data_IF_595177287070
#
_entry.id   IF_595177287070
#
_cell.length_a   1.000
_cell.length_b   1.000
_cell.length_c   1.000
_cell.angle_alpha   90.00
_cell.angle_beta   90.00
_cell.angle_gamma   90.00
#
_symmetry.space_group_name_H-M   'P 1'
#
loop_
_entity.id
_entity.type
_entity.pdbx_description
1 polymer ?
#
# COMPACT_ATOMS: atom_id res chain seq x y z
N UNK A 1 1.77 35.14 -5.26
CA UNK A 1 1.53 34.89 -6.41
C UNK A 1 1.81 33.62 -7.27
N UNK A 2 1.10 32.60 -6.85
CA UNK A 2 1.17 31.48 -6.69
C UNK A 2 1.14 31.39 -8.73
N UNK A 3 2.21 30.36 -9.35
CA UNK A 3 1.91 30.32 -10.71
C UNK A 3 0.81 29.75 -11.00
N UNK A 4 -0.16 30.41 -12.16
CA UNK A 4 -1.12 29.33 -12.93
C UNK A 4 -0.72 28.21 -13.12
N UNK A 5 0.49 27.21 -13.09
CA UNK A 5 0.93 26.50 -13.71
C UNK A 5 0.85 25.28 -12.25
N UNK A 6 0.89 25.72 -10.97
CA UNK A 6 1.14 24.87 -9.80
C UNK A 6 -0.40 24.49 -9.56
N UNK A 7 -1.44 25.83 -9.83
CA UNK A 7 -2.77 25.37 -9.49
C UNK A 7 -3.25 24.15 -10.45
N UNK A 8 -3.24 24.26 -11.78
CA UNK A 8 -3.47 23.44 -13.12
C UNK A 8 -2.79 22.04 -12.10
N UNK A 9 -2.04 22.12 -11.94
CA UNK A 9 -1.31 20.76 -11.73
C UNK A 9 -1.58 20.15 -10.31
N UNK A 10 -2.11 20.72 -9.36
CA UNK A 10 -2.44 20.56 -8.61
C UNK A 10 -3.91 20.21 -8.35
N UNK A 11 -4.54 20.90 -9.50
CA UNK A 11 -6.35 19.87 -9.99
C UNK A 11 -5.95 18.94 -10.22
N UNK A 12 -5.40 18.55 -11.42
CA UNK A 12 -4.94 17.47 -11.31
C UNK A 12 -4.79 15.84 -10.83
N UNK A 13 -3.98 16.54 -9.89
CA UNK A 13 -3.35 15.25 -8.80
C UNK A 13 -4.22 15.16 -7.52
N UNK A 14 -4.98 16.33 -7.53
CA UNK A 14 -6.44 16.00 -6.73
C UNK A 14 -7.48 14.83 -7.45
N UNK A 15 -7.93 15.71 -8.72
CA UNK A 15 -8.80 13.98 -9.70
C UNK A 15 -8.12 12.82 -9.20
N UNK A 16 -6.94 12.56 -10.16
CA UNK A 16 -6.45 11.12 -9.75
C UNK A 16 -6.49 10.82 -8.09
N UNK A 17 -6.09 11.33 -7.14
CA UNK A 17 -6.26 10.91 -6.45
C UNK A 17 -7.65 10.31 -5.60
N UNK A 18 -8.75 11.54 -6.25
CA UNK A 18 -10.10 10.58 -5.97
C UNK A 18 -10.24 9.15 -6.51
N UNK A 19 -10.01 9.02 -7.90
CA UNK A 19 -9.99 8.10 -8.51
C UNK A 19 -9.11 6.79 -7.86
N UNK A 20 -7.99 7.17 -7.19
CA UNK A 20 -7.48 5.58 -6.69
C UNK A 20 -8.13 5.97 -5.68
N UNK A 21 -8.49 6.92 -4.56
CA UNK A 21 -9.32 6.04 -3.22
C UNK A 21 -10.36 5.65 -3.50
N UNK A 22 -11.24 5.95 -4.74
CA UNK A 22 -12.68 5.05 -4.98
C UNK A 22 -11.85 3.53 -5.63
N UNK A 23 -11.01 3.48 -6.05
CA UNK A 23 -10.50 2.05 -6.10
C UNK A 23 -9.92 1.32 -5.34
N UNK A 24 -9.39 1.53 -4.77
CA UNK A 24 -9.11 1.32 -2.89
C UNK A 24 -10.61 0.98 -2.37
N UNK A 25 -11.57 1.99 -2.30
CA UNK A 25 -12.74 1.52 -1.69
C UNK A 25 -13.58 0.49 -2.34
N UNK A 26 -13.38 -0.02 -3.85
CA UNK A 26 -13.78 -0.95 -4.41
C UNK A 26 -13.17 -2.01 -4.15
N UNK A 27 -11.69 -1.95 -4.07
CA UNK A 27 -10.87 -3.40 -3.93
C UNK A 27 -11.28 -3.55 -2.42
N UNK A 28 -11.54 -2.91 -1.61
CA UNK A 28 -11.50 -2.95 -0.46
C UNK A 28 -13.03 -4.14 -0.06
N UNK A 29 -14.12 -3.90 -0.66
CA UNK A 29 -15.48 -4.14 -0.68
C UNK A 29 -15.29 -5.39 -0.98
N UNK A 30 -14.58 -5.88 -2.47
CA UNK A 30 -14.39 -6.89 -3.32
C UNK A 30 -13.49 -7.94 -2.24
N UNK A 31 -12.23 -7.34 -2.02
CA UNK A 31 -11.84 -8.55 -1.44
C UNK A 31 -12.00 -8.93 -0.28
N UNK A 32 -13.21 -8.37 1.01
CA UNK A 32 -14.02 -8.49 2.00
C UNK A 32 -15.20 -9.35 1.61
N UNK A 33 -15.64 -9.83 0.29
CA UNK A 33 -17.17 -10.24 -0.01
C UNK A 33 -16.25 -11.49 -0.63
N UNK A 34 -15.30 -11.19 -1.05
CA UNK A 34 -14.54 -12.81 -1.77
C UNK A 34 -14.05 -13.58 -0.61
N UNK A 35 -14.05 -14.44 -0.35
CA UNK A 35 -13.54 -15.68 0.85
C UNK A 35 -12.13 -15.55 0.41
N UNK A 36 -11.75 -15.39 1.63
CA UNK A 36 -10.13 -15.67 1.81
C UNK A 36 -9.95 -17.32 1.97
N UNK A 37 -9.45 -18.03 0.62
CA UNK A 37 -8.99 -19.41 1.04
C UNK A 37 -8.04 -19.51 1.81
N UNK A 38 -7.27 -18.40 2.10
CA UNK A 38 -6.05 -18.16 2.89
C UNK A 38 -6.69 -17.54 4.86
N UNK A 39 -8.02 -17.72 4.75
CA UNK A 39 -8.51 -18.01 6.11
C UNK A 39 -7.91 -19.34 6.17
N UNK A 40 -6.62 -19.52 7.31
CA UNK A 40 -6.15 -20.18 7.15
C UNK A 40 -6.07 -21.56 7.17
N UNK A 41 -5.51 -22.14 6.16
CA UNK A 41 -5.56 -23.58 6.10
C UNK A 41 -4.31 -23.98 6.39
N UNK A 42 -3.24 -23.37 6.58
CA UNK A 42 -1.86 -23.34 7.39
C UNK A 42 -2.32 -23.40 8.68
N UNK A 43 -2.75 -23.22 9.00
CA UNK A 43 -3.32 -23.37 11.16
C UNK A 43 -4.23 -24.18 11.39
N UNK A 44 -4.98 -24.79 10.10
CA UNK A 44 -6.29 -25.49 10.84
C UNK A 44 -6.08 -26.50 12.10
N UNK A 45 -5.02 -27.20 11.67
CA UNK A 45 -4.49 -28.08 13.17
C UNK A 45 -3.63 -27.28 14.26
N UNK A 46 -3.08 -26.45 13.58
CA UNK A 46 -2.06 -25.39 14.40
C UNK A 46 -2.83 -24.86 15.11
N UNK A 47 -3.91 -23.96 14.92
CA UNK A 47 -4.54 -23.07 15.31
C UNK A 47 -5.76 -23.84 15.98
N UNK A 48 -6.55 -24.71 15.63
CA UNK A 48 -7.01 -25.50 16.34
C UNK A 48 -6.62 -26.52 17.90
N UNK A 49 -5.10 -26.87 17.86
CA UNK A 49 -3.98 -27.14 18.44
C UNK A 49 -3.93 -26.26 19.56
N UNK A 50 -3.67 -24.70 19.16
CA UNK A 50 -3.61 -23.56 20.10
C UNK A 50 -5.04 -22.94 20.83
N UNK A 51 -6.13 -23.26 19.99
CA UNK A 51 -7.21 -22.93 20.57
C UNK A 51 -7.94 -24.30 21.72
N UNK A 52 -7.33 -25.70 21.42
CA UNK A 52 -7.56 -26.74 22.00
C UNK A 52 -6.85 -26.18 23.71
N UNK A 53 -5.51 -25.95 23.35
CA UNK A 53 -4.66 -25.43 24.52
C UNK A 53 -4.90 -24.63 25.23
N UNK A 54 -5.78 -23.36 24.35
CA UNK A 54 -6.21 -22.17 24.99
C UNK A 54 -7.03 -23.05 25.74
N UNK A 55 -8.26 -23.65 25.46
CA UNK A 55 -9.67 -24.06 26.21
C UNK A 55 -8.84 -24.73 27.50
N UNK A 56 -7.93 -25.87 27.36
CA UNK A 56 -7.57 -26.55 27.70
C UNK A 56 -6.54 -25.39 29.44
N UNK A 57 -6.09 -24.65 28.87
CA UNK A 57 -5.69 -23.36 29.88
C UNK A 57 -7.06 -22.84 30.57
N UNK A 58 -7.74 -22.38 30.13
CA UNK A 58 -9.09 -21.48 30.27
C UNK A 58 -9.88 -22.55 31.18
N UNK A 59 -10.07 -23.99 31.00
CA UNK A 59 -10.33 -24.65 32.13
C UNK A 59 -9.76 -25.11 33.35
N UNK A 60 -8.62 -25.17 33.32
CA UNK A 60 -7.34 -25.13 34.31
C UNK A 60 -7.47 -24.35 35.68
N UNK A 61 -7.31 -22.49 34.70
CA UNK A 61 -7.69 -21.51 35.75
C UNK A 61 -9.28 -21.46 36.13
N UNK A 62 -10.14 -21.47 35.65
CA UNK A 62 -11.56 -21.53 36.09
C UNK A 62 -11.73 -22.92 36.90
N UNK A 63 -11.00 -24.17 36.66
CA UNK A 63 -11.32 -24.95 38.09
C UNK A 63 -10.36 -24.59 39.28
N UNK A 64 -9.38 -23.99 38.98
CA UNK A 64 -8.71 -23.82 40.31
C UNK A 64 -8.81 -22.14 40.69
N UNK A 65 -9.78 -21.65 39.87
CA UNK A 65 -10.40 -20.08 40.90
C UNK A 65 -11.57 -20.23 41.53
N UNK A 66 -12.04 -21.46 41.57
CA UNK A 66 -13.24 -22.21 42.35
C UNK A 66 -12.55 -22.53 44.13
N UNK A 67 -11.22 -22.83 44.04
CA UNK A 67 -10.53 -23.14 45.05
C UNK A 67 -9.10 -22.60 45.74
N UNK A 68 -9.17 -21.21 45.15
CA UNK A 68 -7.76 -20.40 45.72
C UNK A 68 -8.17 -18.55 46.03
N UNK A 69 -7.41 -18.27 46.90
CA UNK A 69 -8.28 -16.80 47.09
C UNK A 69 -7.80 -16.28 45.63
N UNK A 70 -7.90 -15.00 45.46
CA UNK A 70 -7.69 -13.73 44.40
C UNK A 70 -6.61 -13.86 43.76
N UNK A 71 -5.60 -13.47 45.20
CA UNK A 71 -4.33 -12.78 45.07
C UNK A 71 -3.54 -14.15 44.28
N UNK A 72 -3.57 -15.29 44.82
CA UNK A 72 -2.76 -16.61 44.90
C UNK A 72 -3.34 -17.16 43.40
N UNK A 73 -4.51 -16.75 42.97
CA UNK A 73 -5.01 -17.58 41.56
C UNK A 73 -4.71 -16.28 40.34
N UNK A 74 -4.18 -15.54 40.61
CA UNK A 74 -4.25 -13.77 39.55
C UNK A 74 -2.74 -14.20 39.23
N UNK A 75 -1.61 -14.77 40.36
CA UNK A 75 -0.26 -14.61 40.39
C UNK A 75 -0.54 -15.97 39.22
N UNK A 76 -0.89 -17.58 40.00
CA UNK A 76 -0.23 -18.57 39.06
C UNK A 76 -1.24 -18.14 37.80
N UNK A 77 -2.30 -17.50 36.95
CA UNK A 77 -2.66 -16.98 36.44
C UNK A 77 -1.58 -16.84 35.19
N UNK A 78 -1.49 -15.36 35.70
CA UNK A 78 -0.04 -14.87 35.13
C UNK A 78 1.05 -15.75 34.63
N UNK A 79 1.54 -16.56 35.75
CA UNK A 79 2.49 -17.98 35.46
C UNK A 79 2.34 -18.61 34.57
N UNK A 80 0.99 -18.96 33.99
CA UNK A 80 0.66 -19.52 32.67
C UNK A 80 0.41 -19.16 31.59
N UNK A 81 -0.35 -18.04 31.83
CA UNK A 81 -0.11 -17.49 30.40
C UNK A 81 0.95 -17.11 30.01
N UNK A 82 1.87 -16.34 31.05
CA UNK A 82 3.43 -16.27 30.24
C UNK A 82 4.29 -17.94 29.92
N UNK A 83 4.07 -19.03 30.35
CA UNK A 83 4.56 -19.98 29.70
C UNK A 83 3.70 -20.26 28.33
N UNK A 84 2.61 -19.73 28.16
CA UNK A 84 1.45 -20.54 27.04
C UNK A 84 2.15 -19.47 25.87
N UNK A 85 2.34 -18.09 26.58
CA UNK A 85 3.35 -16.72 25.26
C UNK A 85 4.70 -17.34 25.20
N UNK A 86 5.05 -17.67 26.01
CA UNK A 86 6.68 -18.23 25.21
C UNK A 86 6.70 -20.10 25.01
N UNK A 87 5.74 -20.68 25.00
CA UNK A 87 6.08 -21.87 24.48
C UNK A 87 5.18 -21.46 22.53
N UNK A 88 3.82 -20.90 22.29
CA UNK A 88 3.81 -20.11 21.18
C UNK A 88 4.55 -19.09 20.54
N UNK A 89 5.43 -18.61 21.49
CA UNK A 89 6.43 -17.56 20.63
C UNK A 89 7.84 -18.20 19.81
N UNK A 90 8.13 -19.17 20.53
CA UNK A 90 8.98 -20.61 20.16
C UNK A 90 8.19 -21.62 19.04
N UNK A 91 6.88 -21.70 19.08
CA UNK A 91 6.13 -22.47 17.69
C UNK A 91 6.11 -21.90 16.65
N UNK A 92 6.08 -20.20 16.75
CA UNK A 92 6.52 -19.48 16.08
C UNK A 92 7.91 -19.60 15.19
N UNK A 93 8.56 -18.94 15.77
CA UNK A 93 10.18 -18.73 15.66
C UNK A 93 11.25 -19.76 15.00
N UNK A 94 10.45 -20.81 15.14
CA UNK A 94 10.92 -22.34 14.23
C UNK A 94 10.79 -22.23 12.89
N UNK A 95 9.22 -21.94 12.49
CA UNK A 95 8.93 -21.44 10.85
C UNK A 95 9.68 -20.40 10.37
N UNK A 96 10.04 -19.05 10.76
CA UNK A 96 10.51 -18.25 10.88
C UNK A 96 11.87 -17.78 10.56
N UNK A 97 12.80 -19.00 11.16
CA UNK A 97 14.36 -18.27 11.36
C UNK A 97 14.91 -18.30 10.01
N UNK A 98 15.42 -16.63 9.89
CA UNK A 98 15.63 -16.83 8.37
C UNK A 98 17.48 -17.03 8.78
N UNK A 99 18.06 -17.83 7.64
CA UNK A 99 19.34 -18.26 7.79
C UNK A 99 20.24 -16.94 7.32
N UNK A 100 20.81 -17.07 8.17
CA UNK A 100 22.36 -15.64 7.94
C UNK A 100 22.58 -15.83 6.49
N UNK A 101 22.64 -14.77 5.87
CA UNK A 101 23.33 -14.56 5.19
C UNK A 101 24.80 -15.07 4.67
N UNK A 102 25.19 -16.06 4.83
CA UNK A 102 26.05 -16.65 4.61
C UNK A 102 27.48 -16.43 3.12
N UNK A 103 26.34 -16.91 2.34
CA UNK A 103 27.17 -17.00 0.96
C UNK A 103 27.22 -15.99 0.36
N UNK A 104 27.85 -15.60 -0.84
CA UNK A 104 28.17 -14.56 -1.69
C UNK A 104 26.67 -14.48 -2.97
N UNK A 105 26.31 -15.49 -3.03
CA UNK A 105 25.44 -15.74 -3.68
C UNK A 105 23.91 -15.66 -2.81
N UNK A 106 24.23 -15.36 -1.26
CA UNK A 106 22.87 -14.95 -0.58
C UNK A 106 22.89 -13.52 -0.73
N UNK A 107 23.94 -13.20 -0.65
CA UNK A 107 24.11 -11.76 -0.36
C UNK A 107 23.98 -10.68 -1.97
N UNK A 108 24.07 -11.55 -3.02
CA UNK A 108 23.98 -11.14 -4.54
C UNK A 108 22.42 -11.06 -4.66
N UNK A 109 21.47 -12.27 -4.39
CA UNK A 109 20.24 -12.90 -4.26
C UNK A 109 19.45 -11.38 -3.47
N UNK A 110 19.82 -11.22 -2.26
CA UNK A 110 19.63 -10.03 -1.74
C UNK A 110 19.44 -8.48 -2.26
N UNK A 111 20.48 -8.44 -2.34
CA UNK A 111 20.91 -7.22 -3.50
C UNK A 111 20.28 -7.29 -4.70
N UNK A 112 19.60 -8.10 -5.53
CA UNK A 112 18.73 -8.29 -6.80
C UNK A 112 17.71 -8.37 -6.56
N UNK A 113 16.74 -8.66 -5.07
CA UNK A 113 15.47 -8.44 -4.83
C UNK A 113 15.51 -6.73 -4.16
N UNK A 114 16.58 -6.45 -3.37
CA UNK A 114 16.25 -4.78 -3.45
C UNK A 114 16.15 -4.27 -4.13
N UNK A 115 17.14 -4.27 -5.61
CA UNK A 115 16.75 -3.30 -6.84
C UNK A 115 15.51 -3.52 -7.44
N UNK A 116 15.04 -4.47 -7.81
CA UNK A 116 14.07 -4.90 -8.50
C UNK A 116 12.65 -4.92 -7.49
N UNK A 117 12.60 -4.59 -6.31
CA UNK A 117 11.59 -4.45 -5.34
C UNK A 117 10.69 -5.59 -5.05
N UNK A 118 11.17 -7.15 -5.61
CA UNK A 118 10.42 -8.02 -5.61
C UNK A 118 10.54 -8.46 -4.16
N UNK A 119 11.31 -8.47 -3.28
CA UNK A 119 11.58 -9.24 -2.07
C UNK A 119 10.47 -8.23 -0.87
N UNK A 120 10.17 -8.71 0.03
CA UNK A 120 9.99 -8.26 1.52
C UNK A 120 11.42 -8.58 1.87
N UNK A 121 11.33 -7.30 2.79
CA UNK A 121 12.86 -7.10 3.42
C UNK A 121 12.38 -7.39 5.02
N UNK A 122 12.65 -8.53 5.57
CA UNK A 122 12.58 -8.64 7.25
C UNK A 122 13.49 -7.80 7.91
N UNK A 123 13.02 -6.66 8.49
CA UNK A 123 14.04 -5.39 9.49
C UNK A 123 14.57 -6.10 10.56
N UNK A 124 13.86 -6.85 10.76
CA UNK A 124 14.68 -7.50 12.39
C UNK A 124 15.69 -8.31 11.70
N UNK A 125 16.26 -9.13 10.86
CA UNK A 125 17.09 -9.68 10.64
C UNK A 125 18.38 -8.97 10.15
N UNK A 126 18.58 -7.61 9.57
CA UNK A 126 19.39 -6.95 8.96
C UNK A 126 19.90 -6.07 10.55
N UNK A 127 21.80 -6.09 10.62
CA UNK A 127 22.67 -5.32 11.45
C UNK A 127 22.08 -3.67 11.31
N UNK A 128 22.23 -3.04 12.27
CA UNK A 128 22.27 -1.71 11.85
C UNK A 128 23.29 -1.27 10.86
N UNK A 129 24.68 -1.83 10.54
CA UNK A 129 25.08 -1.37 9.31
C UNK A 129 24.78 -1.80 7.98
N UNK A 130 24.01 -3.19 8.02
CA UNK A 130 23.62 -3.39 6.59
C UNK A 130 22.09 -2.58 6.67
N UNK A 131 21.21 -2.26 7.39
CA UNK A 131 19.97 -1.35 6.99
C UNK A 131 20.91 0.19 6.58
N UNK A 132 21.71 1.01 7.05
CA UNK A 132 22.27 1.59 6.18
C UNK A 132 22.80 1.95 5.10
N UNK A 133 23.39 0.55 4.84
CA UNK A 133 23.84 0.34 3.80
C UNK A 133 22.91 0.41 2.59
N UNK A 134 21.84 -0.75 3.32
CA UNK A 134 20.32 -0.72 2.32
C UNK A 134 19.95 0.33 1.40
N UNK A 135 19.38 1.13 2.82
CA UNK A 135 18.98 2.73 2.26
C UNK A 135 19.80 3.06 1.32
N UNK A 136 20.73 3.58 1.10
CA UNK A 136 22.01 3.89 -0.03
C UNK A 136 21.85 3.49 -0.93
N UNK A 137 22.14 1.73 -1.11
CA UNK A 137 22.25 1.03 -2.03
C UNK A 137 20.55 1.23 -2.66
N UNK A 138 19.60 0.64 -1.90
CA UNK A 138 18.27 1.29 -2.98
C UNK A 138 18.24 2.54 -3.52
N UNK A 139 18.33 3.76 -3.00
CA UNK A 139 18.49 5.09 -3.41
C UNK A 139 18.80 4.89 -4.80
N UNK A 140 19.92 4.62 -5.50
CA UNK A 140 20.68 4.26 -6.01
C UNK A 140 20.38 3.36 -7.14
N UNK A 141 20.15 2.35 -6.84
CA UNK A 141 19.84 1.17 -7.29
C UNK A 141 18.30 0.79 -7.93
N UNK A 142 17.30 1.47 -7.63
CA UNK A 142 16.11 1.50 -7.89
C UNK A 142 15.76 2.27 -9.20
N UNK A 143 16.26 3.63 -8.69
CA UNK A 143 16.42 4.54 -9.76
C UNK A 143 17.30 3.89 -11.46
N UNK A 144 18.66 3.11 -11.23
CA UNK A 144 18.50 2.49 -12.03
C UNK A 144 18.36 0.93 -12.67
N UNK A 145 17.90 0.48 -11.70
CA UNK A 145 16.32 -0.66 -12.05
C UNK A 145 15.63 0.12 -13.13
N UNK A 146 14.66 1.01 -12.61
CA UNK A 146 14.00 1.78 -13.44
C UNK A 146 14.35 2.42 -15.20
N UNK A 147 15.77 2.70 -15.04
CA UNK A 147 16.20 3.12 -16.11
C UNK A 147 16.27 1.60 -17.42
N UNK A 148 16.77 1.34 -16.79
CA UNK A 148 17.07 -0.50 -17.49
C UNK A 148 15.89 -0.74 -18.07
N UNK A 149 14.68 -0.98 -17.07
CA UNK A 149 13.09 -1.25 -17.22
C UNK A 149 12.63 -0.17 -18.70
N UNK A 150 12.89 1.09 -18.63
CA UNK A 150 12.79 2.05 -19.50
C UNK A 150 13.18 1.58 -21.24
N UNK A 151 14.13 0.87 -21.24
CA UNK A 151 15.17 0.77 -22.19
C UNK A 151 14.59 0.04 -23.32
N UNK A 152 13.98 -1.14 -21.86
CA UNK A 152 12.88 -2.50 -22.20
C UNK A 152 12.02 -2.26 -23.25
N UNK A 153 11.03 -1.37 -22.39
CA UNK A 153 9.81 -0.96 -23.05
C UNK A 153 10.43 0.17 -24.09
N UNK A 154 11.01 0.42 -24.66
CA UNK A 154 11.40 1.24 -26.20
C UNK A 154 12.00 0.53 -26.80
N UNK A 155 12.66 -0.90 -26.31
CA UNK A 155 13.03 -1.87 -27.09
C UNK A 155 11.91 -2.87 -28.21
N UNK A 156 10.72 -3.14 -26.72
CA UNK A 156 9.69 -3.61 -26.82
C UNK A 156 8.46 -3.39 -27.90
N UNK A 157 8.38 -1.43 -27.61
CA UNK A 157 7.42 -0.76 -28.56
C UNK A 157 8.02 -0.76 -30.00
N UNK A 158 9.96 -0.89 -30.45
CA UNK A 158 10.35 -0.95 -31.72
C UNK A 158 9.76 -2.44 -32.08
N UNK A 159 9.14 -3.36 -31.41
CA UNK A 159 9.58 -5.01 -31.88
C UNK A 159 7.76 -5.20 -31.95
N UNK A 160 6.81 -4.74 -31.32
CA UNK A 160 5.42 -5.13 -31.10
C UNK A 160 4.62 -3.54 -31.39
N UNK A 161 3.58 -3.51 -31.36
CA UNK A 161 2.68 -2.34 -31.07
C UNK A 161 1.45 -2.93 -30.29
N UNK A 162 1.45 -1.74 -29.39
CA UNK A 162 1.12 -1.32 -28.10
C UNK A 162 -0.15 -2.74 -27.47
N UNK A 163 -0.97 -3.03 -28.60
CA UNK A 163 -2.00 -3.98 -28.71
C UNK A 163 -1.42 -5.80 -28.54
N UNK A 164 -0.23 -5.84 -29.12
CA UNK A 164 0.60 -7.04 -28.60
C UNK A 164 1.13 -7.37 -27.65
N UNK A 165 1.28 -5.95 -26.58
CA UNK A 165 1.74 -6.26 -25.20
C UNK A 165 1.48 -7.05 -24.30
N UNK A 166 0.30 -6.79 -24.35
CA UNK A 166 -0.79 -7.77 -23.67
C UNK A 166 -0.48 -9.29 -24.14
N UNK A 167 -0.72 -9.73 -24.88
CA UNK A 167 -0.48 -11.05 -25.45
C UNK A 167 0.43 -11.50 -24.94
N UNK A 168 1.71 -10.66 -25.46
CA UNK A 168 3.05 -11.16 -25.21
C UNK A 168 3.23 -11.12 -23.45
N UNK A 169 2.95 -10.08 -22.64
CA UNK A 169 3.26 -10.48 -21.32
C UNK A 169 2.43 -11.84 -21.09
N UNK A 170 1.22 -12.07 -21.46
CA UNK A 170 0.13 -13.37 -20.70
C UNK A 170 1.07 -14.75 -21.22
N UNK A 171 1.86 -14.60 -22.79
CA UNK A 171 2.50 -15.67 -23.37
C UNK A 171 3.91 -15.89 -22.49
N UNK A 172 4.80 -15.04 -21.95
CA UNK A 172 5.55 -15.02 -20.67
C UNK A 172 5.44 -15.77 -19.71
N UNK A 173 4.10 -14.99 -19.11
CA UNK A 173 3.68 -15.69 -18.02
C UNK A 173 3.39 -17.04 -17.89
N UNK A 174 2.58 -17.42 -18.63
CA UNK A 174 2.16 -19.14 -19.55
C UNK A 174 3.47 -19.49 -19.09
N UNK A 175 4.16 -19.25 -20.50
CA UNK A 175 5.80 -20.10 -20.40
C UNK A 175 6.29 -20.60 -19.05
N UNK A 176 6.62 -19.13 -18.54
CA UNK A 176 7.40 -19.51 -16.94
C UNK A 176 6.66 -20.26 -16.25
N UNK A 177 5.25 -20.24 -15.44
CA UNK A 177 4.05 -20.91 -14.94
C UNK A 177 4.31 -22.36 -15.35
N UNK A 178 4.50 -22.62 -16.45
CA UNK A 178 5.19 -24.21 -17.17
C UNK A 178 6.24 -24.38 -17.08
N UNK A 179 7.50 -23.30 -17.21
CA UNK A 179 8.75 -24.26 -16.96
C UNK A 179 8.83 -24.17 -15.25
N UNK A 180 8.05 -23.72 -14.51
CA UNK A 180 8.51 -23.47 -12.78
C UNK A 180 7.62 -25.02 -12.36
N UNK A 181 6.80 -25.27 -13.00
CA UNK A 181 5.79 -26.54 -13.05
C UNK A 181 6.63 -28.13 -13.65
N UNK A 182 7.13 -27.63 -14.34
CA UNK A 182 8.11 -28.43 -15.31
C UNK A 182 9.34 -28.46 -14.45
N UNK A 183 9.64 -27.55 -14.00
CA UNK A 183 11.03 -28.15 -12.89
C UNK A 183 10.60 -28.18 -11.67
N UNK A 184 9.63 -27.84 -10.80
CA UNK A 184 8.93 -28.26 -9.50
C UNK A 184 8.61 -29.58 -9.53
N UNK A 185 8.40 -30.85 -10.68
CA UNK A 185 8.53 -32.35 -10.50
C UNK A 185 7.31 -32.68 -9.54
N UNK A 186 6.55 -31.97 -9.75
CA UNK A 186 5.02 -32.98 -8.95
C UNK A 186 5.22 -33.39 -7.31
N UNK A 187 5.88 -33.13 -6.58
CA UNK A 187 5.89 -33.11 -5.15
C UNK A 187 5.10 -32.21 -4.46
N UNK A 188 4.68 -31.26 -4.93
CA UNK A 188 2.98 -30.18 -3.89
C UNK A 188 2.27 -30.48 -4.65
N UNK A 189 0.94 -30.28 -4.30
CA UNK A 189 -0.40 -29.92 -4.36
C UNK A 189 -0.31 -28.98 -4.40
N UNK A 190 -0.41 -27.90 -5.17
CA UNK A 190 -0.24 -26.44 -5.41
C UNK A 190 -0.67 -26.87 -6.62
N UNK A 191 -2.24 -26.51 -7.03
CA UNK A 191 -2.90 -26.14 -8.34
C UNK A 191 -2.34 -25.24 -9.14
N UNK A 192 -2.06 -25.44 -10.47
CA UNK A 192 -1.38 -24.57 -11.54
C UNK A 192 -1.69 -23.27 -11.58
N UNK A 193 -2.98 -23.20 -10.91
CA UNK A 193 -3.42 -21.50 -10.80
C UNK A 193 -2.74 -20.62 -9.32
N UNK A 194 -1.92 -21.23 -8.91
CA UNK A 194 -1.41 -21.02 -7.65
C UNK A 194 0.25 -20.38 -8.18
N UNK A 195 0.63 -21.38 -8.70
CA UNK A 195 1.70 -20.89 -9.93
C UNK A 195 1.99 -20.14 -10.97
N UNK A 196 0.95 -19.91 -11.85
CA UNK A 196 0.36 -18.38 -12.11
C UNK A 196 0.58 -17.49 -11.90
N UNK A 197 -0.29 -17.35 -10.50
CA UNK A 197 -0.24 -16.12 -9.47
C UNK A 197 1.22 -16.09 -8.90
N UNK A 198 1.72 -17.02 -8.39
CA UNK A 198 3.01 -16.97 -7.95
C UNK A 198 3.81 -16.21 -9.23
N UNK A 199 3.90 -16.35 -10.28
CA UNK A 199 4.94 -16.07 -11.49
C UNK A 199 4.54 -14.50 -11.40
N UNK A 200 3.16 -14.46 -11.56
CA UNK A 200 2.13 -13.03 -11.79
C UNK A 200 3.06 -11.92 -10.98
N UNK A 201 2.97 -12.46 -9.80
CA UNK A 201 3.19 -11.41 -8.43
C UNK A 201 4.80 -11.03 -8.43
N UNK A 202 5.54 -11.83 -8.53
CA UNK A 202 6.95 -11.89 -8.68
C UNK A 202 6.89 -11.14 -9.82
N UNK A 203 6.77 -11.31 -11.16
CA UNK A 203 6.62 -10.45 -12.13
C UNK A 203 5.90 -9.19 -12.26
N UNK A 204 5.46 -9.01 -11.45
CA UNK A 204 4.95 -7.38 -11.31
C UNK A 204 5.30 -6.92 -10.34
N UNK A 205 6.05 -7.58 -9.01
CA UNK A 205 7.50 -7.17 -8.09
C UNK A 205 6.06 -6.71 -6.81
N UNK A 206 5.49 -7.16 -6.63
CA UNK A 206 4.28 -7.54 -5.24
C UNK A 206 4.98 -8.95 -4.76
N UNK A 207 5.52 -10.07 -5.60
CA UNK A 207 5.32 -11.61 -4.93
C UNK A 207 6.73 -11.25 -4.02
N UNK A 208 6.54 -12.55 -3.06
CA UNK A 208 7.80 -13.12 -2.21
C UNK A 208 7.88 -13.92 -2.82
N UNK A 209 9.60 -14.63 -2.89
CA UNK A 209 10.17 -15.75 -3.68
C UNK A 209 10.11 -16.93 -3.37
N UNK A 210 9.42 -17.83 -3.31
CA UNK A 210 9.45 -19.27 -3.12
C UNK A 210 10.78 -19.84 -3.59
N UNK A 211 11.84 -20.76 -2.91
CA UNK A 211 12.87 -20.65 -2.70
C UNK A 211 13.47 -22.05 -3.25
N UNK A 212 12.67 -22.63 -4.15
CA UNK A 212 12.88 -23.77 -4.81
C UNK A 212 13.18 -23.63 -6.17
N UNK A 213 13.21 -22.64 -6.61
CA UNK A 213 13.83 -22.52 -7.97
C UNK A 213 15.08 -22.40 -8.39
N UNK A 214 16.14 -22.71 -8.85
CA UNK A 214 17.86 -22.08 -9.48
C UNK A 214 17.97 -21.06 -9.27
N UNK A 215 18.73 -20.12 -8.92
CA UNK A 215 18.41 -18.95 -8.33
C UNK A 215 18.21 -18.05 -9.99
N UNK A 216 19.52 -18.42 -10.79
CA UNK A 216 19.59 -18.06 -12.07
C UNK A 216 18.81 -18.02 -12.75
N UNK A 217 18.40 -18.85 -13.10
CA UNK A 217 16.91 -18.91 -13.61
C UNK A 217 15.88 -18.08 -13.35
N UNK A 218 15.64 -17.99 -11.98
CA UNK A 218 14.79 -17.42 -11.47
C UNK A 218 15.25 -15.53 -11.55
N UNK A 219 16.20 -14.66 -11.49
CA UNK A 219 17.07 -13.76 -12.26
C UNK A 219 16.36 -13.42 -13.13
N UNK A 220 16.56 -14.07 -14.54
CA UNK A 220 16.22 -14.30 -15.83
C UNK A 220 14.67 -14.30 -15.99
N UNK A 221 14.29 -15.22 -15.48
CA UNK A 221 12.49 -15.00 -15.19
C UNK A 221 11.73 -13.78 -15.38
N UNK A 222 12.92 -12.97 -13.87
CA UNK A 222 12.37 -11.65 -13.00
C UNK A 222 12.68 -10.86 -13.97
N UNK A 223 14.05 -10.75 -14.46
CA UNK A 223 14.01 -9.27 -15.61
C UNK A 223 13.48 -9.58 -16.82
N UNK A 224 12.97 -10.37 -17.51
CA UNK A 224 12.17 -10.99 -18.56
C UNK A 224 10.38 -10.49 -18.29
N UNK A 225 10.08 -11.03 -16.88
CA UNK A 225 8.52 -11.01 -16.71
C UNK A 225 8.57 -9.80 -16.12
N UNK A 226 10.17 -8.69 -15.46
CA UNK A 226 9.39 -7.35 -15.14
C UNK A 226 9.07 -6.59 -16.22
N UNK A 227 10.41 -6.95 -16.95
CA UNK A 227 10.23 -5.93 -18.44
C UNK A 227 8.83 -5.66 -18.87
N UNK A 228 8.49 -7.07 -19.43
CA UNK A 228 7.58 -7.32 -19.88
C UNK A 228 6.22 -6.48 -19.44
N UNK A 229 5.49 -6.80 -17.82
CA UNK A 229 5.07 -6.03 -17.43
C UNK A 229 4.89 -4.36 -17.74
N UNK A 230 6.31 -3.97 -16.95
CA UNK A 230 6.31 -2.75 -17.39
C UNK A 230 5.86 -1.92 -18.53
N UNK A 231 6.20 -2.69 -19.87
CA UNK A 231 5.89 -2.82 -21.14
C UNK A 231 3.97 -2.56 -20.75
N UNK A 232 3.53 -3.62 -20.31
CA UNK A 232 1.80 -3.78 -20.23
C UNK A 232 1.28 -2.29 -19.24
N UNK A 233 2.13 -2.04 -17.75
CA UNK A 233 1.76 -0.17 -17.33
C UNK A 233 1.84 0.80 -18.22
N UNK A 234 3.09 0.67 -18.88
CA UNK A 234 2.99 1.85 -19.93
C UNK A 234 2.11 1.79 -20.96
N UNK A 235 1.42 0.68 -21.67
CA UNK A 235 0.52 0.87 -22.33
C UNK A 235 -0.36 1.05 -21.82
N UNK A 236 -1.22 0.67 -20.34
CA UNK A 236 -2.28 0.87 -19.48
C UNK A 236 -2.61 1.90 -19.43
N UNK A 237 -1.18 2.98 -18.46
CA UNK A 237 -1.34 4.43 -18.23
C UNK A 237 -1.68 4.77 -19.77
N UNK A 238 -1.14 4.98 -20.56
CA UNK A 238 -1.52 5.51 -22.42
C UNK A 238 -3.13 5.90 -22.38
N UNK A 239 -3.62 4.08 -22.03
CA UNK A 239 -5.13 4.22 -22.02
C UNK A 239 -5.92 4.80 -21.13
N UNK A 240 -5.25 4.92 -20.14
CA UNK A 240 -6.63 5.14 -18.49
C UNK A 240 -6.38 7.01 -18.99
N UNK A 241 -4.77 6.98 -19.06
CA UNK A 241 -5.06 8.63 -19.84
C UNK A 241 -5.83 9.40 -20.73
N UNK A 242 -5.80 8.90 -21.69
CA UNK A 242 -6.35 8.95 -22.94
C UNK A 242 -8.38 8.89 -22.48
N UNK A 243 -8.71 7.85 -22.10
CA UNK A 243 -10.10 7.99 -21.38
C UNK A 243 -10.62 8.93 -20.08
N UNK A 244 -9.58 8.89 -19.40
CA UNK A 244 -9.92 9.74 -18.33
C UNK A 244 -9.72 11.22 -18.82
N UNK A 245 -9.02 11.72 -19.83
CA UNK A 245 -8.63 13.15 -20.27
C UNK A 245 -9.96 13.89 -20.37
N UNK A 246 -11.07 12.80 -21.22
CA UNK A 246 -12.74 13.78 -20.95
C UNK A 246 -13.60 13.97 -19.49
N UNK A 247 -12.58 13.35 -18.67
CA UNK A 247 -13.43 13.64 -17.24
C UNK A 247 -12.44 13.93 -16.62
N UNK A 248 -11.41 14.52 -16.87
CA UNK A 248 -10.56 15.45 -16.22
C UNK A 248 -11.24 16.69 -16.48
N UNK A 249 -11.36 16.94 -17.86
CA UNK A 249 -11.57 18.58 -18.37
C UNK A 249 -13.42 18.74 -18.02
N UNK A 250 -13.98 17.79 -17.14
CA UNK A 250 -15.53 17.80 -17.21
C UNK A 250 -14.73 18.11 -15.11
N UNK A 251 -14.38 17.38 -14.65
CA UNK A 251 -13.95 17.91 -12.98
C UNK A 251 -13.59 19.02 -13.00
N UNK A 252 -12.47 19.53 -13.84
CA UNK A 252 -11.99 20.86 -13.85
C UNK A 252 -12.96 21.83 -14.46
N UNK A 253 -14.12 21.52 -14.99
CA UNK A 253 -15.27 22.35 -15.09
C UNK A 253 -16.25 22.93 -13.76
N UNK A 254 -16.67 21.56 -13.11
CA UNK A 254 -16.64 21.51 -11.90
C UNK A 254 -16.36 22.22 -10.75
N UNK A 255 -15.29 22.11 -10.22
CA UNK A 255 -14.30 22.54 -9.18
C UNK A 255 -14.01 23.69 -9.97
N UNK A 256 -13.88 24.37 -10.92
CA UNK A 256 -14.18 25.74 -10.89
C UNK A 256 -15.58 26.48 -10.28
N UNK A 257 -16.60 25.87 -10.84
CA UNK A 257 -17.51 26.61 -10.57
C UNK A 257 -18.12 26.35 -8.94
N UNK A 258 -17.73 24.96 -8.25
CA UNK A 258 -17.12 25.09 -6.62
C UNK A 258 -16.80 26.06 -6.08
N UNK A 259 -15.43 26.35 -6.69
CA UNK A 259 -14.50 27.38 -6.58
C UNK A 259 -15.23 28.87 -6.16
N UNK A 260 -15.96 29.68 -7.73
CA UNK A 260 -16.18 30.47 -7.51
C UNK A 260 -17.75 30.93 -6.73
N UNK A 261 -18.34 29.62 -6.44
CA UNK A 261 -19.60 29.41 -5.36
C UNK A 261 -18.96 29.90 -3.76
N UNK A 262 -17.57 29.28 -3.56
CA UNK A 262 -17.24 29.43 -2.16
C UNK A 262 -16.67 30.83 -2.11
N UNK A 263 -16.09 31.17 -3.13
CA UNK A 263 -15.50 33.01 -3.14
C UNK A 263 -16.79 34.27 -3.49
N UNK A 264 -17.64 33.87 -3.94
CA UNK A 264 -19.33 34.46 -3.54
C UNK A 264 -19.58 34.55 -2.34
N UNK A 265 -19.78 33.13 -1.85
CA UNK A 265 -19.87 33.16 -0.26
C UNK A 265 -19.29 33.93 0.94
N UNK A 266 -18.02 33.74 0.50
CA UNK A 266 -17.14 34.85 1.41
C UNK A 266 -17.12 36.24 0.77
N UNK A 267 -17.25 36.65 -0.35
CA UNK A 267 -17.69 38.30 -0.19
C UNK A 267 -18.32 38.65 0.01
N UNK A 268 -19.88 37.88 -0.13
CA UNK A 268 -21.37 38.17 0.58
C UNK A 268 -21.29 38.28 2.15
N UNK A 269 -20.31 37.19 2.77
CA UNK A 269 -19.88 37.73 4.42
C UNK A 269 -18.82 39.26 4.64
N UNK A 270 -17.91 38.91 4.02
CA UNK A 270 -17.81 40.46 3.79
C UNK A 270 -18.17 41.57 3.76
N UNK A 271 -19.21 41.83 2.73
CA UNK A 271 -20.15 42.40 2.53
C UNK A 271 -21.05 43.03 3.20
N UNK A 272 -21.69 42.07 4.36
CA UNK A 272 -22.48 41.80 5.33
C UNK A 272 -21.73 42.26 6.37
N UNK A 273 -20.89 42.12 6.64
CA UNK A 273 -20.10 42.30 7.64
C UNK A 273 -19.55 44.10 8.16
N UNK A 274 -19.54 43.98 6.89
CA UNK A 274 -18.90 45.67 6.33
C UNK A 274 -20.22 46.44 6.94
N UNK A 275 -21.10 46.06 5.97
CA UNK A 275 -22.61 47.03 6.37
C UNK A 275 -23.18 46.89 8.13
N UNK A 276 -22.72 46.18 8.81
CA UNK A 276 -23.07 45.98 10.14
C UNK A 276 -22.29 46.86 10.79
N UNK A 277 -20.98 46.94 10.66
CA UNK A 277 -19.63 47.52 10.95
C UNK A 277 -20.18 49.07 10.84
N UNK A 278 -20.68 49.76 9.31
CA UNK A 278 -21.12 51.01 9.06
C UNK A 278 -22.35 51.50 9.98
N UNK A 279 -23.05 50.93 10.25
CA UNK A 279 -24.46 50.70 10.98
C UNK A 279 -24.10 50.81 12.50
N UNK A 280 -23.54 50.15 13.05
CA UNK A 280 -22.90 50.68 14.13
C UNK A 280 -21.99 51.63 14.34
N UNK A 281 -21.12 52.27 13.34
CA UNK A 281 -20.66 53.34 13.29
C UNK A 281 -21.22 54.46 13.39
N UNK A 282 -22.51 55.05 12.74
CA UNK A 282 -23.86 55.59 12.63
C UNK A 282 -24.35 55.72 13.46
N UNK A 283 -24.50 55.02 14.77
CA UNK A 283 -25.09 54.97 15.33
C UNK A 283 -24.64 55.51 17.02
N UNK A 284 -22.99 55.39 16.72
CA UNK A 284 -22.64 55.98 17.67
C UNK A 284 -22.21 57.32 17.19
N UNK A 285 -22.21 58.02 16.23
CA UNK A 285 -22.05 59.23 15.65
C UNK A 285 -23.38 60.20 15.98
N UNK A 286 -24.60 59.52 16.03
CA UNK A 286 -25.76 60.20 16.47
C UNK A 286 -26.22 60.34 17.81
N UNK A 287 -25.36 59.86 18.38
CA UNK A 287 -25.31 60.48 20.44
C UNK A 287 -23.92 60.94 20.85
N UNK A 288 -23.03 61.83 20.05
CA UNK A 288 -22.38 62.41 20.22
C UNK A 288 -22.66 63.79 19.48
N UNK A 289 -23.42 63.68 18.48
CA UNK A 289 -24.37 64.97 18.09
C UNK A 289 -25.36 65.94 18.60
N UNK A 290 -25.37 65.71 19.72
CA UNK A 290 -26.74 66.23 20.49
C UNK A 290 -26.33 66.96 21.99
N UNK A 291 -25.18 67.08 22.40
CA UNK A 291 -24.68 67.82 23.61
C UNK A 291 -24.05 68.98 23.08
N UNK A 292 -24.46 69.56 21.75
CA UNK A 292 -23.61 71.34 21.75
C UNK A 292 -24.46 71.98 20.94
N UNK A 293 -25.71 72.09 21.37
CA UNK A 293 -26.59 73.28 20.68
C UNK A 293 -27.96 73.97 21.71
N UNK A 294 -27.36 73.57 23.03
CA UNK A 294 -28.14 74.74 24.14
C UNK A 294 -27.03 76.16 24.94
N UNK A 295 -26.55 76.75 23.77
CA UNK A 295 -26.20 78.10 24.33
C UNK A 295 -26.69 78.96 23.33
N UNK A 296 -27.43 80.39 23.30
CA UNK A 296 -27.90 81.36 22.46
C UNK A 296 -29.01 81.26 21.67
N UNK A 297 -30.07 81.62 22.36
CA UNK A 297 -30.95 82.82 22.42
C UNK A 297 -32.53 83.04 22.87
N UNK A 298 -32.28 84.36 23.91
CA UNK A 298 -33.29 84.51 24.17
C UNK A 298 -35.03 84.36 23.98
#
# INVERSE_FOLDING_TARGET
>A
MVLPRCELAFRRTVFYLIIIFCYLLFGSVVFRILPNASAPRLDSEKQEKLDFERAELLNILWAESLGRSESQWSLLANQKLDSYERSLANAKDVDERPQPIKTFSDAFHHSFLLITTIGGIDTDDLSREAKIFSIVYSFFGIPLSLLYLNQCVKAASSFWKDQNAFVFAGGCVFFVAVLYDVIEQSSDDTPFFDAIFSVFLAATTIGEEDGRVPRILLYLIALIGVSAFHTCYHAIQRTIEKNLQSFEISFSNSFAHVQRFLDNDENEKVDNNNRIAEEDEDAVEETEGEEDFSAYST
#
